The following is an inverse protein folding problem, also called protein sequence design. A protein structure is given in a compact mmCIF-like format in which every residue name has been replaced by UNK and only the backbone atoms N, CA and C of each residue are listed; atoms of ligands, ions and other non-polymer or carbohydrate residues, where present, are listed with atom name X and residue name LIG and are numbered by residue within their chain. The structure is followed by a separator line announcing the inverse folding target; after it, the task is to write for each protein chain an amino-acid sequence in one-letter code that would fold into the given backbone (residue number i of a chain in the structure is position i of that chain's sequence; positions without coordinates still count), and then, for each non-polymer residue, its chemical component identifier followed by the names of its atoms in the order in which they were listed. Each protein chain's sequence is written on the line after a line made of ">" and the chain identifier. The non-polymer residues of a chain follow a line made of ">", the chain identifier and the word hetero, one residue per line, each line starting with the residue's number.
data_IF_834652014141
#
_entry.id   IF_834652014141
#
_cell.length_a   1.000
_cell.length_b   1.000
_cell.length_c   1.000
_cell.angle_alpha   90.00
_cell.angle_beta   90.00
_cell.angle_gamma   90.00
#
_symmetry.space_group_name_H-M   'P 1'
#
loop_
_entity.id
_entity.type
_entity.pdbx_description
1 polymer ?
#
# COMPACT_ATOMS: atom_id res chain seq x y z
N UNK A 1 -12.40 69.01 -35.13
CA UNK A 1 -11.96 69.04 -33.85
C UNK A 1 -11.65 67.59 -33.15
N UNK A 2 -11.58 66.09 -34.04
CA UNK A 2 -11.60 64.73 -33.71
C UNK A 2 -10.60 63.85 -33.55
N UNK A 3 -9.17 64.50 -33.50
CA UNK A 3 -7.71 63.82 -33.57
C UNK A 3 -7.36 63.66 -32.28
N UNK A 4 -7.01 64.88 -31.51
CA UNK A 4 -7.13 64.68 -30.28
C UNK A 4 -7.27 63.54 -29.05
N UNK A 5 -8.94 63.24 -29.57
CA UNK A 5 -9.33 62.33 -28.53
C UNK A 5 -8.44 60.45 -29.05
N UNK A 6 -8.06 60.27 -29.99
CA UNK A 6 -7.75 58.90 -30.44
C UNK A 6 -6.77 58.87 -30.08
N UNK A 7 -5.26 59.83 -30.11
CA UNK A 7 -4.25 60.09 -29.18
C UNK A 7 -4.11 59.86 -27.70
N UNK A 8 -5.30 60.17 -27.28
CA UNK A 8 -5.62 60.14 -25.66
C UNK A 8 -6.38 58.77 -25.49
N UNK A 9 -7.23 57.92 -26.23
CA UNK A 9 -7.40 56.42 -26.55
C UNK A 9 -6.21 55.74 -26.75
N UNK A 10 -5.62 55.67 -27.35
CA UNK A 10 -4.40 54.94 -27.48
C UNK A 10 -3.15 54.85 -26.36
N UNK A 11 -3.18 56.27 -26.11
CA UNK A 11 -2.15 56.13 -24.64
C UNK A 11 -2.89 55.38 -23.46
N UNK A 12 -4.31 55.36 -23.16
CA UNK A 12 -5.20 54.80 -22.41
C UNK A 12 -4.93 53.22 -22.69
N UNK A 13 -5.12 52.99 -23.99
CA UNK A 13 -5.09 51.71 -24.46
C UNK A 13 -3.66 50.87 -23.64
N UNK A 14 -2.47 51.74 -24.03
CA UNK A 14 -1.21 50.86 -23.77
C UNK A 14 -1.01 50.73 -22.30
N UNK A 15 -1.67 52.06 -21.45
CA UNK A 15 -1.60 51.60 -19.93
C UNK A 15 -2.07 50.67 -19.31
N UNK A 16 -3.44 50.55 -19.84
CA UNK A 16 -4.26 49.30 -19.65
C UNK A 16 -3.73 47.74 -19.91
N UNK A 17 -3.25 48.07 -20.90
CA UNK A 17 -2.99 46.74 -21.61
C UNK A 17 -1.50 46.19 -20.99
N UNK A 18 -0.23 47.30 -20.01
CA UNK A 18 0.66 47.23 -19.37
C UNK A 18 0.43 46.37 -18.14
N UNK A 19 -0.48 47.47 -17.66
CA UNK A 19 -1.03 46.47 -16.41
C UNK A 19 -1.96 45.26 -16.67
N UNK A 20 -2.54 45.06 -17.62
CA UNK A 20 -3.20 43.59 -17.72
C UNK A 20 -2.29 42.28 -17.92
N UNK A 21 -1.02 43.11 -18.48
CA UNK A 21 -0.10 42.11 -18.87
C UNK A 21 0.61 41.61 -17.51
N UNK A 22 1.11 43.12 -17.15
CA UNK A 22 1.53 42.61 -15.08
C UNK A 22 0.97 41.53 -14.61
N UNK A 23 -0.94 42.46 -14.65
CA UNK A 23 -1.65 41.60 -13.50
C UNK A 23 -1.55 39.70 -13.79
N UNK A 24 -1.39 39.56 -15.19
CA UNK A 24 -1.49 38.01 -16.14
C UNK A 24 0.08 37.79 -15.36
N UNK A 25 1.32 37.66 -15.88
CA UNK A 25 2.40 37.65 -15.23
C UNK A 25 2.45 37.48 -13.45
N UNK A 26 1.43 37.70 -12.71
CA UNK A 26 2.07 37.93 -11.34
C UNK A 26 0.43 36.44 -11.04
N UNK A 27 -0.45 36.50 -11.53
CA UNK A 27 -1.23 35.61 -11.60
C UNK A 27 -1.02 34.29 -12.03
N UNK A 28 0.20 34.30 -12.86
CA UNK A 28 0.71 33.15 -13.26
C UNK A 28 1.92 32.70 -12.66
N UNK A 29 2.67 33.50 -12.05
CA UNK A 29 3.37 33.53 -10.86
C UNK A 29 2.86 32.83 -10.10
N UNK A 30 1.98 33.38 -9.17
CA UNK A 30 1.06 33.13 -8.18
C UNK A 30 0.84 31.65 -8.30
N UNK A 31 0.16 31.09 -9.51
CA UNK A 31 -0.67 29.64 -9.41
C UNK A 31 0.32 28.79 -9.71
N UNK A 32 2.00 28.96 -10.59
CA UNK A 32 2.83 27.95 -10.34
C UNK A 32 3.47 28.22 -8.92
N UNK A 33 3.69 28.79 -7.78
CA UNK A 33 4.06 29.03 -6.45
C UNK A 33 3.10 27.95 -5.90
N UNK A 34 1.84 28.15 -6.22
CA UNK A 34 0.49 27.05 -5.74
C UNK A 34 1.06 25.71 -6.05
N UNK A 35 1.40 25.73 -7.10
CA UNK A 35 1.30 24.05 -7.47
C UNK A 35 2.20 23.54 -7.58
N UNK A 36 3.79 24.37 -7.18
CA UNK A 36 4.66 24.00 -6.18
C UNK A 36 5.20 23.30 -5.27
N UNK A 37 4.09 24.48 -4.26
CA UNK A 37 4.28 23.62 -2.71
C UNK A 37 2.97 22.52 -2.89
N UNK A 38 1.92 22.68 -3.89
CA UNK A 38 0.90 21.14 -3.86
C UNK A 38 1.52 19.91 -4.30
N UNK A 39 2.96 20.44 -4.84
CA UNK A 39 3.39 19.01 -5.14
C UNK A 39 3.97 18.86 -4.12
N UNK A 40 4.98 19.65 -3.40
CA UNK A 40 6.05 19.47 -2.34
C UNK A 40 5.15 18.75 -1.40
N UNK A 41 3.99 19.08 -1.23
CA UNK A 41 2.88 18.60 0.34
C UNK A 41 2.58 17.13 -0.39
N UNK A 42 1.99 16.96 -1.56
CA UNK A 42 1.93 15.36 -1.95
C UNK A 42 3.40 14.51 -1.96
N UNK A 43 4.23 14.93 -2.16
CA UNK A 43 5.74 14.06 -2.10
C UNK A 43 6.04 13.90 -0.60
N UNK A 44 5.74 14.72 -0.09
CA UNK A 44 6.12 14.28 1.66
C UNK A 44 4.58 13.31 1.98
N UNK A 45 3.58 13.77 1.89
CA UNK A 45 2.37 12.58 2.37
C UNK A 45 2.64 11.53 1.44
N UNK A 46 3.44 10.90 0.06
CA UNK A 46 3.57 9.88 -0.39
C UNK A 46 4.29 9.19 0.57
N UNK A 47 5.65 10.38 1.03
CA UNK A 47 7.18 9.66 1.51
C UNK A 47 6.46 9.35 2.88
N UNK A 48 5.49 9.45 3.44
CA UNK A 48 4.92 9.27 4.93
C UNK A 48 4.22 7.84 5.05
N UNK A 49 3.29 7.89 3.97
CA UNK A 49 2.45 7.04 3.45
C UNK A 49 3.29 5.39 3.08
N UNK A 50 4.66 5.92 2.36
CA UNK A 50 5.45 4.91 1.75
C UNK A 50 6.35 4.19 3.54
N UNK A 51 6.38 5.10 4.21
CA UNK A 51 7.45 4.44 5.46
C UNK A 51 6.59 3.82 6.46
N UNK A 52 4.75 4.42 6.17
CA UNK A 52 4.18 3.74 6.95
C UNK A 52 3.79 2.48 6.19
N UNK A 53 3.59 2.14 5.03
CA UNK A 53 3.49 0.79 4.27
C UNK A 53 4.87 -0.09 5.01
N UNK A 54 6.01 0.30 5.12
CA UNK A 54 7.41 -0.43 4.82
C UNK A 54 7.54 -1.07 6.58
N UNK A 55 6.53 0.02 7.42
CA UNK A 55 6.57 -0.48 8.90
C UNK A 55 5.26 -1.59 8.89
N UNK A 56 4.38 -1.73 8.09
CA UNK A 56 3.48 -2.75 8.39
C UNK A 56 3.80 -3.95 7.79
N UNK A 57 4.65 -3.83 6.53
CA UNK A 57 4.97 -5.09 5.90
C UNK A 57 6.20 -6.11 6.74
N UNK A 58 7.02 -5.08 8.07
CA UNK A 58 8.44 -5.70 8.64
C UNK A 58 7.10 -6.56 10.01
N UNK A 59 6.08 -5.89 10.76
CA UNK A 59 5.42 -6.35 11.15
C UNK A 59 4.73 -7.97 10.85
N UNK A 60 3.79 -7.36 9.90
CA UNK A 60 3.16 -8.47 9.04
C UNK A 60 4.26 -10.16 8.95
N UNK A 61 5.44 -9.24 8.25
CA UNK A 61 6.14 -10.47 7.88
C UNK A 61 6.74 -11.53 9.10
N UNK A 62 6.84 -10.55 10.22
CA UNK A 62 7.34 -11.04 11.61
C UNK A 62 6.17 -12.34 12.24
N UNK A 63 4.74 -11.59 12.22
CA UNK A 63 3.39 -11.84 12.50
C UNK A 63 3.69 -13.49 11.61
N UNK A 64 3.64 -13.19 10.39
CA UNK A 64 3.77 -14.80 8.94
C UNK A 64 4.86 -15.78 9.84
N UNK A 65 5.72 -15.43 10.51
CA UNK A 65 6.79 -16.08 10.52
C UNK A 65 6.40 -17.10 12.20
N UNK A 66 6.04 -16.39 13.08
CA UNK A 66 5.18 -16.37 14.13
C UNK A 66 3.89 -17.88 13.86
N UNK A 67 3.50 -17.65 12.81
CA UNK A 67 2.08 -18.20 12.09
C UNK A 67 2.54 -19.60 11.95
N UNK A 68 3.48 -19.31 10.87
CA UNK A 68 4.35 -20.93 10.51
C UNK A 68 5.19 -21.70 11.62
N UNK A 69 5.78 -21.11 12.44
CA UNK A 69 6.35 -21.58 13.56
C UNK A 69 5.15 -22.49 14.52
N UNK A 70 4.12 -21.69 14.58
CA UNK A 70 2.82 -22.50 15.33
C UNK A 70 2.18 -23.39 14.57
N UNK A 71 1.92 -23.42 12.85
CA UNK A 71 1.52 -24.26 12.43
C UNK A 71 2.18 -25.68 12.40
N UNK A 72 3.44 -25.11 12.32
CA UNK A 72 4.58 -26.59 12.67
C UNK A 72 4.17 -27.21 13.90
N UNK A 73 3.95 -26.52 14.69
CA UNK A 73 4.24 -27.43 16.45
C UNK A 73 2.82 -28.07 16.15
N UNK A 74 1.76 -27.60 16.22
CA UNK A 74 0.25 -28.05 15.74
C UNK A 74 0.16 -29.13 15.03
N UNK A 75 1.12 -29.50 13.87
CA UNK A 75 1.29 -30.73 12.69
C UNK A 75 2.24 -31.30 13.79
N UNK A 76 3.19 -30.97 14.57
CA UNK A 76 4.16 -32.28 15.10
C UNK A 76 3.64 -32.87 16.32
N UNK A 77 2.91 -31.82 16.75
CA UNK A 77 1.80 -32.55 18.22
C UNK A 77 0.67 -33.51 17.73
N UNK A 78 0.24 -32.98 16.77
CA UNK A 78 -1.01 -33.95 16.31
C UNK A 78 -0.26 -34.94 15.70
N UNK A 79 0.48 -35.46 14.92
CA UNK A 79 1.35 -36.08 14.67
C UNK A 79 1.48 -37.14 15.39
N UNK A 80 2.38 -36.73 16.87
CA UNK A 80 2.58 -37.28 17.73
C UNK A 80 1.25 -37.92 18.49
N UNK A 81 -0.01 -37.47 18.79
CA UNK A 81 -1.10 -37.75 19.26
C UNK A 81 -1.68 -39.05 18.60
N UNK A 82 -1.56 -38.81 16.91
CA UNK A 82 -2.02 -39.66 16.32
C UNK A 82 -1.46 -40.98 16.35
N UNK A 83 0.65 -41.12 16.31
CA UNK A 83 1.45 -42.40 16.44
C UNK A 83 0.72 -42.93 18.07
N UNK A 84 0.61 -42.43 19.32
CA UNK A 84 0.09 -42.88 20.43
C UNK A 84 -1.21 -43.46 20.03
N UNK A 85 -2.28 -42.66 19.82
CA UNK A 85 -3.68 -43.18 19.28
C UNK A 85 -3.71 -44.45 18.31
N UNK A 86 -2.91 -44.33 17.24
CA UNK A 86 -2.53 -45.81 16.94
C UNK A 86 -1.54 -47.13 17.61
N UNK A 87 -0.84 -46.58 18.57
CA UNK A 87 -0.49 -47.84 19.34
C UNK A 87 -1.35 -47.93 20.21
N UNK A 88 -2.32 -47.60 21.03
CA UNK A 88 -3.38 -48.01 22.01
C UNK A 88 -4.43 -48.47 20.97
N UNK A 89 -4.47 -48.39 19.93
CA UNK A 89 -5.48 -49.12 19.24
C UNK A 89 -5.08 -50.63 19.18
N UNK A 90 -3.56 -50.87 18.58
CA UNK A 90 -2.88 -51.86 18.53
C UNK A 90 -3.26 -52.54 20.14
N UNK A 91 -3.22 -52.29 20.99
CA UNK A 91 -3.08 -52.34 22.43
C UNK A 91 -4.58 -53.04 22.92
N UNK A 92 -5.74 -52.55 22.65
CA UNK A 92 -6.68 -53.03 22.48
C UNK A 92 -7.75 -53.81 21.61
N UNK A 93 -6.80 -53.85 20.47
CA UNK A 93 -7.03 -55.62 20.10
C UNK A 93 -6.83 -56.59 20.68
N UNK A 94 -5.07 -56.24 20.74
CA UNK A 94 -4.31 -57.69 21.76
C UNK A 94 -4.89 -57.35 22.91
N UNK A 95 -5.12 -56.65 24.03
CA UNK A 95 -5.69 -57.12 25.09
C UNK A 95 -7.23 -57.50 25.93
N UNK A 96 -7.96 -56.86 24.29
CA UNK A 96 -9.53 -56.97 24.38
C UNK A 96 -10.34 -56.45 25.37
N UNK A 97 -9.45 -55.34 25.61
CA UNK A 97 -10.16 -54.09 26.19
C UNK A 97 -10.35 -52.86 25.62
N UNK A 98 -11.77 -52.48 25.92
CA UNK A 98 -12.00 -51.65 25.42
C UNK A 98 -11.29 -50.23 25.70
N UNK A 99 -11.14 -48.96 24.98
CA UNK A 99 -10.15 -48.03 25.17
C UNK A 99 -10.66 -47.04 24.85
N UNK A 100 -10.47 -45.69 25.71
CA UNK A 100 -11.35 -44.52 24.96
C UNK A 100 -10.45 -44.16 24.49
N UNK A 101 -10.27 -44.05 23.45
CA UNK A 101 -9.17 -43.35 22.12
C UNK A 101 -9.51 -42.36 22.11
N UNK A 102 -9.01 -40.97 22.09
CA UNK A 102 -9.56 -39.22 21.36
C UNK A 102 -9.23 -39.65 20.27
N UNK A 103 -10.49 -39.09 19.30
CA UNK A 103 -10.43 -38.85 17.92
C UNK A 103 -9.99 -37.27 18.10
N UNK A 104 -8.89 -37.00 17.04
CA UNK A 104 -8.08 -35.32 17.12
C UNK A 104 -9.55 -34.80 16.43
N UNK A 105 -9.77 -33.29 16.60
CA UNK A 105 -11.31 -32.78 15.52
C UNK A 105 -10.26 -32.21 14.32
N UNK A 106 -10.92 -32.23 12.89
CA UNK A 106 -10.67 -31.93 11.89
C UNK A 106 -10.08 -30.53 11.58
N UNK A 107 -10.53 -29.39 12.38
CA UNK A 107 -10.60 -27.97 12.39
C UNK A 107 -9.25 -27.63 12.78
N UNK A 108 -8.35 -28.62 14.00
CA UNK A 108 -6.85 -28.63 14.35
C UNK A 108 -6.23 -28.90 13.29
N UNK A 109 -6.62 -29.53 12.17
CA UNK A 109 -5.65 -30.53 10.81
C UNK A 109 -5.72 -29.08 9.26
N UNK A 110 -6.67 -28.19 9.73
CA UNK A 110 -6.88 -27.30 8.74
C UNK A 110 -7.20 -25.85 9.39
N UNK A 111 -6.45 -24.97 10.73
CA UNK A 111 -6.54 -24.04 10.73
C UNK A 111 -6.26 -22.61 10.06
N UNK A 112 -7.31 -22.26 9.76
CA UNK A 112 -7.92 -20.97 8.97
C UNK A 112 -7.08 -21.08 7.88
N UNK A 113 -7.97 -22.02 6.89
CA UNK A 113 -7.21 -22.07 5.43
C UNK A 113 -7.63 -20.60 4.97
N UNK A 114 -7.10 -19.14 5.31
CA UNK A 114 -7.87 -17.94 4.39
C UNK A 114 -6.94 -18.31 3.06
N UNK A 115 -8.24 -18.03 2.19
CA UNK A 115 -7.87 -18.20 1.05
C UNK A 115 -6.48 -18.03 0.79
N UNK A 116 -5.76 -18.43 0.23
CA UNK A 116 -4.45 -18.66 -0.14
C UNK A 116 -4.40 -17.36 -0.72
N UNK A 117 -3.93 -15.96 -0.22
CA UNK A 117 -3.55 -14.66 -1.21
C UNK A 117 -2.06 -15.15 -2.32
N UNK A 118 -2.69 -16.18 -3.14
CA UNK A 118 -2.02 -16.01 -4.50
C UNK A 118 -1.59 -14.59 -4.60
N UNK A 119 -0.74 -14.39 -4.08
CA UNK A 119 0.13 -13.34 -4.96
C UNK A 119 -0.95 -12.07 -5.21
N UNK A 120 -1.47 -11.78 -3.94
CA UNK A 120 -1.59 -10.53 -4.33
C UNK A 120 0.20 -9.41 -4.37
N UNK A 121 0.91 -9.54 -5.13
CA UNK A 121 1.63 -8.87 -5.68
C UNK A 121 0.76 -7.48 -6.06
N UNK A 122 1.28 -6.97 -5.40
CA UNK A 122 0.54 -5.22 -5.31
C UNK A 122 1.60 -4.95 -6.42
N UNK A 123 1.57 -4.81 -7.37
CA UNK A 123 1.57 -4.72 -8.57
C UNK A 123 1.95 -3.30 -8.60
N UNK A 124 3.01 -2.93 -7.94
CA UNK A 124 3.96 -1.59 -6.95
C UNK A 124 4.75 -1.48 -8.69
N UNK A 125 4.15 -1.71 -9.97
CA UNK A 125 4.78 -0.87 -11.13
C UNK A 125 4.22 0.81 -11.20
N UNK A 126 5.15 1.16 -9.92
CA UNK A 126 5.43 2.13 -10.06
C UNK A 126 6.71 2.60 -11.09
N UNK A 127 6.43 2.31 -12.18
CA UNK A 127 7.62 2.67 -13.26
C UNK A 127 6.88 4.04 -13.23
N UNK A 128 7.23 4.60 -12.53
CA UNK A 128 7.86 6.44 -12.24
C UNK A 128 8.94 6.53 -13.43
N UNK A 129 8.86 5.63 -14.73
CA UNK A 129 10.42 6.37 -15.28
C UNK A 129 10.00 7.92 -15.65
N UNK A 130 10.87 8.93 -14.64
CA UNK A 130 10.72 9.87 -14.83
C UNK A 130 11.62 10.38 -16.78
N UNK A 131 10.72 10.46 -17.04
CA UNK A 131 11.21 11.31 -18.54
C UNK A 131 10.10 12.18 -18.24
N UNK A 132 10.52 13.18 -18.06
CA UNK A 132 9.97 14.57 -18.16
C UNK A 132 10.68 15.43 -19.01
N UNK A 133 10.77 15.14 -20.49
CA UNK A 133 10.97 15.99 -21.07
C UNK A 133 10.91 17.72 -21.08
N UNK A 134 10.17 18.17 -20.10
CA UNK A 134 9.62 19.37 -20.29
C UNK A 134 10.76 20.23 -19.74
N UNK A 135 11.80 20.08 -19.25
CA UNK A 135 13.07 20.99 -19.03
C UNK A 135 13.78 20.85 -20.26
N UNK A 136 13.97 20.84 -21.29
CA UNK A 136 15.21 21.57 -22.32
C UNK A 136 13.67 22.81 -22.84
N UNK A 137 14.74 23.69 -22.47
CA UNK A 137 14.89 25.02 -22.93
C UNK A 137 15.13 26.60 -22.26
#
# INVERSE_FOLDING_TARGET
>A
MSLGSDSMKKRKRMESNRESARRSRVRKQKRLEELLNESALLKNENDKIAAEIALIEKQVSVQKSGNVILQTQLIELTDRLTSMSEVLRVVEEFSGMNMDIPEIPDPLLTPWKLPTCASLEILASTNVASSDPFFRF
#
